data_IF_940813546123
#
_entry.id   IF_940813546123
#
_cell.length_a   1.000
_cell.length_b   1.000
_cell.length_c   1.000
_cell.angle_alpha   90.00
_cell.angle_beta   90.00
_cell.angle_gamma   90.00
#
_symmetry.space_group_name_H-M   'P 1'
#
loop_
_entity.id
_entity.type
_entity.pdbx_description
1 polymer ?
#
# COMPACT_ATOMS: atom_id res chain seq x y z
N UNK A 1 60.62 -19.14 -28.89
CA UNK A 1 59.34 -20.29 -28.51
C UNK A 1 59.95 -19.49 -27.07
N UNK A 2 58.30 -18.51 -27.20
CA UNK A 2 57.57 -18.11 -25.97
C UNK A 2 57.05 -18.76 -25.21
N UNK A 3 56.83 -19.44 -24.00
CA UNK A 3 56.25 -19.87 -22.94
C UNK A 3 54.60 -18.84 -22.35
N UNK A 4 53.76 -19.01 -23.44
CA UNK A 4 52.22 -18.28 -22.29
C UNK A 4 52.07 -19.39 -21.29
N UNK A 5 52.53 -18.75 -20.27
CA UNK A 5 51.51 -19.30 -18.93
C UNK A 5 50.60 -18.66 -18.59
N UNK A 6 49.31 -19.34 -19.64
CA UNK A 6 48.08 -19.02 -19.19
C UNK A 6 47.35 -19.40 -17.35
N UNK A 7 47.48 -18.58 -16.60
CA UNK A 7 46.79 -19.02 -15.24
C UNK A 7 45.73 -19.39 -14.80
N UNK A 8 45.54 -20.90 -14.67
CA UNK A 8 44.40 -21.38 -14.57
C UNK A 8 43.70 -20.51 -13.22
N UNK A 9 42.54 -20.32 -13.22
CA UNK A 9 41.65 -19.83 -12.01
C UNK A 9 41.19 -21.00 -11.84
N UNK A 10 41.50 -21.22 -10.68
CA UNK A 10 41.13 -22.45 -9.29
C UNK A 10 39.44 -22.59 -9.39
N UNK A 11 38.92 -23.20 -9.41
CA UNK A 11 37.40 -23.62 -9.49
C UNK A 11 36.70 -24.36 -8.14
N UNK A 12 37.90 -23.56 -7.16
CA UNK A 12 37.59 -24.05 -5.95
C UNK A 12 37.11 -23.49 -4.35
N UNK A 13 36.53 -22.51 -4.64
CA UNK A 13 35.61 -21.82 -3.42
C UNK A 13 34.97 -21.10 -4.00
N UNK A 14 33.34 -21.30 -3.82
CA UNK A 14 32.41 -20.76 -3.84
C UNK A 14 32.10 -19.90 -2.74
N UNK A 15 32.29 -18.06 -3.04
CA UNK A 15 32.22 -17.10 -1.70
C UNK A 15 30.54 -17.80 -0.90
N UNK A 16 31.04 -18.42 0.06
CA UNK A 16 30.12 -18.90 1.30
C UNK A 16 28.88 -17.93 1.92
N UNK A 17 29.42 -16.33 1.65
CA UNK A 17 28.62 -15.39 1.99
C UNK A 17 28.16 -14.76 1.22
N UNK A 18 27.11 -14.02 1.51
CA UNK A 18 26.24 -13.06 0.73
C UNK A 18 27.21 -11.94 -0.03
N UNK A 19 27.35 -12.09 -0.88
CA UNK A 19 27.70 -10.55 -1.80
C UNK A 19 26.98 -9.77 -2.01
N UNK A 20 27.37 -8.28 -1.64
CA UNK A 20 26.62 -6.89 -1.88
C UNK A 20 26.86 -6.56 -2.96
N UNK A 21 26.18 -6.64 -4.29
CA UNK A 21 26.55 -5.95 -5.70
C UNK A 21 26.20 -4.66 -5.84
N UNK A 22 27.06 -3.82 -6.83
CA UNK A 22 26.41 -2.30 -6.15
C UNK A 22 26.17 -1.86 -7.76
N UNK A 23 25.54 -1.14 -8.09
CA UNK A 23 24.77 -0.04 -9.75
C UNK A 23 24.50 1.61 -9.52
N UNK A 24 25.50 2.42 -9.29
CA UNK A 24 25.77 3.36 -8.65
C UNK A 24 24.76 3.84 -7.78
N UNK A 25 23.39 4.13 -7.54
CA UNK A 25 22.42 4.39 -6.40
C UNK A 25 21.43 3.33 -6.29
N UNK A 26 21.77 1.68 -6.31
CA UNK A 26 20.89 0.83 -6.08
C UNK A 26 22.21 -0.49 -5.56
N UNK A 27 21.59 -1.55 -5.24
CA UNK A 27 22.19 -2.56 -4.68
C UNK A 27 21.44 -3.71 -4.55
N UNK A 28 22.12 -4.72 -4.78
CA UNK A 28 21.26 -6.37 -4.59
C UNK A 28 22.17 -6.69 -3.10
N UNK A 29 21.78 -8.12 -2.91
CA UNK A 29 22.24 -9.49 -2.47
C UNK A 29 22.39 -10.42 -3.08
N UNK A 30 22.94 -11.10 -3.14
CA UNK A 30 23.36 -12.54 -3.83
C UNK A 30 24.27 -13.54 -2.97
N UNK A 31 24.02 -14.39 -3.11
CA UNK A 31 24.59 -15.63 -3.06
C UNK A 31 24.01 -16.96 -3.59
N UNK A 32 24.50 -18.25 -2.71
CA UNK A 32 24.37 -19.22 -4.11
C UNK A 32 22.82 -19.56 -3.73
N UNK A 33 22.16 -18.98 -2.87
CA UNK A 33 20.82 -19.47 -2.32
C UNK A 33 19.84 -18.47 -2.90
N UNK A 34 20.37 -17.51 -2.67
CA UNK A 34 19.04 -16.32 -2.73
C UNK A 34 19.62 -15.34 -3.33
N UNK A 35 18.54 -14.31 -4.10
CA UNK A 35 19.21 -12.96 -5.15
C UNK A 35 18.13 -11.99 -4.74
N UNK A 36 18.17 -11.16 -4.62
CA UNK A 36 17.00 -9.97 -4.06
C UNK A 36 17.37 -9.15 -5.63
N UNK A 37 16.26 -8.65 -5.90
CA UNK A 37 16.13 -7.20 -6.81
C UNK A 37 17.17 -6.26 -7.04
N UNK A 38 17.32 -5.24 -7.48
CA UNK A 38 17.94 -4.31 -7.50
C UNK A 38 17.15 -2.72 -6.46
N UNK A 39 17.49 -2.52 -5.78
CA UNK A 39 16.77 -1.86 -4.40
C UNK A 39 17.29 -0.59 -4.34
N UNK A 40 17.04 0.86 -4.34
CA UNK A 40 17.63 2.31 -3.63
C UNK A 40 18.44 1.66 -2.78
N UNK A 41 20.13 2.21 -2.70
CA UNK A 41 20.86 2.17 -1.86
C UNK A 41 20.20 3.20 -0.88
N UNK A 42 19.90 3.28 0.27
CA UNK A 42 19.56 3.48 1.40
C UNK A 42 19.58 2.60 2.95
N UNK A 43 20.28 3.57 3.56
CA UNK A 43 20.05 3.16 4.83
C UNK A 43 19.18 2.45 5.47
N UNK A 44 17.94 2.38 5.38
CA UNK A 44 16.31 1.78 5.73
C UNK A 44 16.72 0.21 4.83
N UNK A 45 17.27 0.62 3.50
CA UNK A 45 16.66 -0.53 2.72
C UNK A 45 17.90 -1.75 2.64
N UNK A 46 18.98 -1.31 3.41
CA UNK A 46 20.07 -2.06 3.98
C UNK A 46 20.05 -2.38 5.51
N UNK A 47 19.23 -1.82 6.20
CA UNK A 47 19.31 -2.28 7.50
C UNK A 47 18.06 -3.19 7.76
N UNK A 48 16.78 -2.83 6.47
CA UNK A 48 15.90 -4.03 6.42
C UNK A 48 16.16 -5.13 5.47
N UNK A 49 16.91 -5.02 4.55
CA UNK A 49 17.92 -6.51 4.19
C UNK A 49 18.84 -7.18 5.45
N UNK A 50 19.23 -6.32 6.26
CA UNK A 50 20.44 -6.81 7.02
C UNK A 50 19.23 -7.96 8.31
N UNK A 51 18.13 -7.49 8.50
CA UNK A 51 17.16 -7.81 9.33
C UNK A 51 16.96 -9.16 8.34
N UNK A 52 15.90 -9.17 7.30
CA UNK A 52 15.86 -10.30 6.15
C UNK A 52 16.37 -11.41 6.34
N UNK A 53 17.63 -10.74 5.89
CA UNK A 53 18.55 -12.10 5.65
C UNK A 53 18.89 -12.97 6.63
N UNK A 54 18.77 -12.15 8.03
CA UNK A 54 18.83 -12.83 9.52
C UNK A 54 17.83 -13.90 9.62
N UNK A 55 16.62 -13.60 9.19
CA UNK A 55 15.35 -14.45 9.09
C UNK A 55 15.67 -15.45 8.14
N UNK A 56 16.70 -15.86 7.31
CA UNK A 56 16.34 -16.87 6.38
C UNK A 56 16.83 -18.09 7.28
N UNK A 57 16.23 -19.43 7.33
CA UNK A 57 16.47 -20.32 7.51
C UNK A 57 17.13 -21.21 6.62
N UNK A 58 17.93 -22.08 6.75
CA UNK A 58 17.94 -23.92 5.89
C UNK A 58 17.19 -24.22 6.36
N UNK A 59 16.79 -25.76 5.72
CA UNK A 59 15.57 -26.88 6.33
C UNK A 59 16.21 -28.07 7.59
N UNK A 60 17.37 -27.16 8.13
CA UNK A 60 17.55 -27.60 9.53
C UNK A 60 17.55 -26.77 10.77
N UNK A 61 16.63 -25.63 9.82
CA UNK A 61 16.09 -24.07 10.75
C UNK A 61 17.39 -22.93 11.34
N UNK A 62 18.59 -23.66 10.31
CA UNK A 62 20.03 -23.02 10.78
C UNK A 62 19.77 -21.39 9.95
N UNK A 63 20.17 -20.63 10.48
CA UNK A 63 20.55 -19.63 9.59
C UNK A 63 21.06 -19.41 8.75
N UNK A 64 20.70 -19.33 7.42
CA UNK A 64 21.68 -18.96 6.16
C UNK A 64 22.70 -18.10 6.43
N UNK A 65 22.89 -16.95 7.07
CA UNK A 65 23.98 -15.96 7.07
C UNK A 65 23.91 -15.48 8.41
N UNK A 66 25.70 -15.59 8.80
CA UNK A 66 26.15 -14.91 10.32
C UNK A 66 26.20 -13.87 10.51
N UNK A 67 26.26 -13.27 11.47
CA UNK A 67 26.30 -11.76 11.69
C UNK A 67 27.56 -11.41 11.06
N UNK A 68 28.74 -11.48 11.32
CA UNK A 68 30.03 -11.04 10.13
C UNK A 68 29.48 -11.00 8.65
N UNK A 69 29.14 -12.05 8.20
CA UNK A 69 28.63 -12.35 6.66
C UNK A 69 27.72 -10.72 6.39
N UNK A 70 26.49 -10.75 7.68
CA UNK A 70 25.54 -9.68 7.07
C UNK A 70 26.12 -7.59 7.40
N UNK A 71 27.34 -8.15 8.19
CA UNK A 71 28.34 -6.64 8.37
C UNK A 71 28.42 -6.20 6.81
N UNK A 72 28.84 -7.27 5.72
CA UNK A 72 29.07 -5.95 4.25
C UNK A 72 27.78 -5.53 4.14
N UNK A 73 26.35 -5.96 4.37
CA UNK A 73 25.13 -5.41 3.61
C UNK A 73 25.39 -4.23 4.66
N UNK A 74 25.96 -3.73 5.24
CA UNK A 74 26.04 -2.06 5.85
C UNK A 74 27.85 -1.24 5.16
N UNK A 75 28.40 -2.15 4.57
CA UNK A 75 29.56 -1.54 3.86
C UNK A 75 30.72 -1.74 5.43
N UNK A 76 30.77 -3.07 6.02
CA UNK A 76 31.58 -2.66 7.26
C UNK A 76 32.18 -4.64 7.27
N UNK A 77 33.15 -4.44 7.70
CA UNK A 77 33.46 -6.49 7.86
C UNK A 77 33.25 -6.14 9.62
N UNK A 78 33.00 -5.76 10.28
CA UNK A 78 32.99 -6.01 11.31
C UNK A 78 31.42 -6.44 11.82
N UNK A 79 31.62 -7.49 12.53
CA UNK A 79 30.12 -7.69 13.41
C UNK A 79 29.20 -6.80 14.33
N UNK A 80 30.20 -6.35 15.02
CA UNK A 80 29.38 -4.81 15.53
C UNK A 80 28.75 -3.84 14.33
N UNK A 81 28.84 -3.84 13.52
CA UNK A 81 28.03 -3.62 12.35
C UNK A 81 26.61 -3.69 12.04
N UNK A 82 26.73 -5.06 12.22
CA UNK A 82 25.38 -5.91 11.73
C UNK A 82 24.79 -5.49 13.19
N UNK A 83 25.14 -5.72 14.36
CA UNK A 83 24.58 -6.10 15.58
C UNK A 83 23.18 -5.10 15.97
N UNK A 84 23.56 -3.81 15.95
CA UNK A 84 22.66 -2.62 16.03
C UNK A 84 21.07 -3.28 15.59
N UNK A 85 21.71 -3.14 14.35
CA UNK A 85 20.27 -3.91 13.56
C UNK A 85 19.75 -4.50 13.92
N UNK A 86 20.14 -5.56 14.52
CA UNK A 86 19.09 -7.03 14.82
C UNK A 86 19.10 -7.20 16.45
N UNK A 87 19.63 -6.43 17.07
CA UNK A 87 19.44 -5.89 18.36
C UNK A 87 17.99 -5.07 18.43
N UNK A 88 17.60 -4.48 17.32
CA UNK A 88 16.75 -3.41 17.30
C UNK A 88 15.11 -3.99 16.83
N UNK A 89 15.62 -5.38 16.11
CA UNK A 89 14.45 -6.76 16.08
C UNK A 89 14.34 -7.14 17.26
N UNK A 90 14.74 -7.30 18.14
CA UNK A 90 14.92 -8.53 19.43
C UNK A 90 13.38 -8.11 20.17
N UNK A 91 13.34 -6.76 20.32
CA UNK A 91 11.92 -6.11 21.22
C UNK A 91 10.59 -6.60 20.47
N UNK A 92 10.48 -6.91 18.87
CA UNK A 92 9.61 -7.47 18.39
C UNK A 92 9.41 -8.96 18.36
N UNK A 93 10.18 -9.56 18.92
CA UNK A 93 9.74 -11.23 18.96
C UNK A 93 10.38 -11.66 17.48
N UNK A 94 11.82 -10.98 17.02
CA UNK A 94 11.93 -11.56 15.13
C UNK A 94 10.52 -11.40 14.73
N UNK A 95 9.78 -10.62 15.02
CA UNK A 95 8.50 -10.60 13.75
C UNK A 95 9.13 -9.61 12.78
N UNK A 96 8.91 -10.08 11.49
CA UNK A 96 9.25 -9.23 10.26
C UNK A 96 8.26 -7.80 10.65
N UNK A 97 6.85 -8.38 10.44
CA UNK A 97 6.25 -7.43 10.29
C UNK A 97 6.22 -6.39 11.47
N UNK A 98 6.50 -7.00 12.53
CA UNK A 98 6.06 -6.17 13.93
C UNK A 98 7.41 -4.96 13.68
N UNK A 99 8.45 -5.56 13.30
CA UNK A 99 9.44 -4.65 13.07
C UNK A 99 9.77 -3.38 12.09
N UNK A 100 8.61 -3.84 10.88
CA UNK A 100 8.72 -3.09 10.25
C UNK A 100 7.53 -2.10 10.10
N UNK A 101 6.28 -2.26 10.71
CA UNK A 101 5.28 -1.03 11.96
C UNK A 101 5.95 -0.58 12.94
N UNK A 102 7.00 -1.23 13.48
CA UNK A 102 7.98 -0.28 14.83
C UNK A 102 8.87 0.46 14.13
N UNK A 103 9.56 0.48 12.78
CA UNK A 103 10.76 1.12 12.20
C UNK A 103 9.31 2.30 11.36
N UNK A 104 7.78 1.76 11.46
CA UNK A 104 7.52 3.16 10.76
C UNK A 104 6.70 3.80 11.92
N UNK A 105 6.87 3.76 12.99
CA UNK A 105 6.76 4.01 14.67
C UNK A 105 7.28 5.37 14.57
N UNK A 106 6.75 6.45 13.80
CA UNK A 106 7.03 7.74 13.82
C UNK A 106 6.90 8.31 15.67
N UNK A 107 7.30 9.01 16.20
CA UNK A 107 7.03 9.34 17.52
C UNK A 107 5.08 9.07 17.85
N UNK A 108 5.59 8.26 18.57
CA UNK A 108 3.85 7.92 19.32
C UNK A 108 3.14 8.99 19.75
N UNK A 109 3.87 10.25 20.28
CA UNK A 109 3.27 11.64 21.25
C UNK A 109 3.16 12.34 19.89
N UNK A 110 3.81 12.65 19.00
CA UNK A 110 3.08 13.26 18.18
C UNK A 110 1.98 12.07 16.59
N UNK A 111 2.10 10.79 16.91
CA UNK A 111 0.70 10.04 16.35
C UNK A 111 -0.35 10.77 17.39
N UNK A 112 -0.65 10.65 18.52
CA UNK A 112 -1.25 10.86 19.71
C UNK A 112 -1.88 12.19 19.60
N UNK A 113 -0.83 13.09 19.62
CA UNK A 113 -1.20 14.98 19.09
C UNK A 113 -1.65 14.96 17.80
N UNK A 114 -1.58 14.16 16.49
CA UNK A 114 -2.39 14.00 15.45
C UNK A 114 -3.78 13.50 15.44
N UNK A 115 -3.79 12.32 16.12
CA UNK A 115 -5.07 11.97 16.77
C UNK A 115 -6.21 12.94 16.80
N UNK A 116 -5.11 13.78 18.20
CA UNK A 116 -6.25 14.49 18.82
C UNK A 116 -7.04 15.06 18.15
N UNK A 117 -5.47 16.33 17.39
CA UNK A 117 -6.36 17.60 16.37
C UNK A 117 -7.22 17.32 15.88
N UNK A 118 -6.91 15.97 14.50
CA UNK A 118 -7.83 15.20 13.84
C UNK A 118 -9.63 15.14 14.86
N UNK A 119 -9.35 14.38 15.61
CA UNK A 119 -10.65 14.30 16.56
C UNK A 119 -11.21 15.65 16.93
N UNK A 120 -10.42 16.81 16.94
CA UNK A 120 -11.38 17.86 17.54
C UNK A 120 -11.92 18.96 16.25
N UNK A 121 -10.83 18.62 15.06
CA UNK A 121 -11.43 19.25 13.26
C UNK A 121 -11.35 18.19 12.39
N UNK A 122 -12.08 17.26 12.30
CA UNK A 122 -11.70 15.94 11.20
C UNK A 122 -11.91 16.43 9.97
N UNK A 123 -12.40 17.77 9.32
CA UNK A 123 -12.45 18.53 8.05
C UNK A 123 -11.35 19.21 8.12
N UNK A 124 -10.57 20.05 8.90
CA UNK A 124 -8.88 21.07 8.91
C UNK A 124 -8.28 20.00 7.75
N UNK A 125 -7.72 20.98 7.59
CA UNK A 125 -6.39 20.27 6.66
C UNK A 125 -5.08 19.93 7.17
N UNK A 126 -4.05 19.76 6.57
CA UNK A 126 -3.03 19.06 7.17
C UNK A 126 -2.04 20.50 7.94
N UNK A 127 -1.92 21.54 6.97
CA UNK A 127 -1.26 22.70 7.59
C UNK A 127 -2.07 23.17 9.37
N UNK A 128 -2.97 23.13 9.40
CA UNK A 128 -3.69 23.52 10.89
C UNK A 128 -3.97 22.73 11.72
N UNK A 129 -3.64 20.72 11.51
CA UNK A 129 -2.99 20.60 12.06
C UNK A 129 -1.59 20.51 12.64
N UNK A 130 -0.80 20.39 11.57
CA UNK A 130 0.20 20.38 12.29
C UNK A 130 0.46 21.96 12.84
N UNK A 131 0.00 23.18 13.02
CA UNK A 131 0.08 24.35 14.10
C UNK A 131 -0.55 23.97 15.41
N UNK A 132 -1.72 23.01 15.18
CA UNK A 132 -2.40 22.44 16.76
C UNK A 132 -1.59 21.31 17.39
N UNK A 133 -0.75 20.79 16.41
CA UNK A 133 0.23 19.90 17.18
C UNK A 133 1.21 20.13 17.74
N UNK A 134 1.81 21.12 16.67
CA UNK A 134 3.12 21.86 17.46
C UNK A 134 2.86 22.39 18.83
N UNK A 135 1.39 23.28 18.77
CA UNK A 135 0.99 24.11 20.12
C UNK A 135 0.93 23.19 21.06
N UNK A 136 0.27 21.55 20.32
CA UNK A 136 -0.37 21.23 21.62
C UNK A 136 1.27 20.07 22.81
N UNK A 137 2.12 19.67 21.81
CA UNK A 137 3.18 19.33 22.30
C UNK A 137 4.77 20.08 22.54
N UNK A 138 4.34 21.22 22.44
CA UNK A 138 5.73 22.67 22.84
C UNK A 138 6.44 22.41 21.64
N UNK A 139 6.84 22.20 20.65
CA UNK A 139 7.35 21.37 19.44
C UNK A 139 7.47 22.02 17.96
N UNK A 140 8.31 22.78 18.11
CA UNK A 140 8.11 23.65 16.96
C UNK A 140 8.78 22.84 15.97
N UNK A 141 9.81 21.75 16.45
CA UNK A 141 10.65 21.44 14.72
C UNK A 141 9.78 20.37 14.31
N UNK A 142 8.22 20.01 14.89
CA UNK A 142 7.71 19.26 13.40
C UNK A 142 7.25 19.94 12.34
N UNK A 143 7.31 18.95 11.54
CA UNK A 143 6.85 19.12 9.91
C UNK A 143 6.10 18.73 9.41
N UNK A 144 5.10 19.36 8.40
CA UNK A 144 4.22 18.55 7.45
C UNK A 144 4.33 16.72 7.00
N UNK A 145 5.89 16.37 6.92
CA UNK A 145 6.41 14.87 6.58
C UNK A 145 6.12 14.44 7.79
N UNK A 146 6.49 15.03 9.19
CA UNK A 146 6.24 14.12 10.14
C UNK A 146 4.89 14.00 10.47
N UNK A 147 3.96 14.74 10.28
CA UNK A 147 2.47 14.56 10.29
C UNK A 147 1.83 13.73 9.47
N UNK A 148 2.20 13.90 8.25
CA UNK A 148 1.74 12.65 7.19
C UNK A 148 2.35 11.13 7.35
N UNK A 149 3.40 10.86 7.91
CA UNK A 149 3.89 9.99 8.81
C UNK A 149 2.98 9.55 10.09
N UNK A 150 2.39 10.68 10.77
CA UNK A 150 1.62 10.31 12.15
C UNK A 150 0.53 9.70 11.08
N UNK A 151 -0.25 10.69 10.64
CA UNK A 151 -1.90 10.25 9.80
C UNK A 151 -1.37 8.64 9.37
N UNK A 152 -0.88 8.40 8.57
CA UNK A 152 -0.12 6.78 8.06
C UNK A 152 -0.61 5.66 9.14
N UNK A 153 -0.34 6.12 10.18
CA UNK A 153 -0.38 4.94 11.50
C UNK A 153 -1.75 5.39 12.63
N UNK A 154 -2.66 6.17 12.18
CA UNK A 154 -3.89 6.29 12.82
C UNK A 154 -5.17 5.55 12.27
N UNK A 155 -5.68 5.01 13.03
CA UNK A 155 -6.49 4.23 12.62
C UNK A 155 -7.71 4.89 12.26
N UNK A 156 -8.18 4.70 11.03
CA UNK A 156 -9.94 5.58 10.72
C UNK A 156 -10.47 5.40 11.29
N UNK A 157 -11.28 4.53 11.84
CA UNK A 157 -12.85 4.38 12.89
C UNK A 157 -13.01 5.46 13.70
N UNK A 158 -12.22 5.81 14.51
CA UNK A 158 -12.29 6.89 15.74
C UNK A 158 -12.86 8.64 15.12
N UNK A 159 -11.63 8.43 13.49
CA UNK A 159 -12.02 9.72 12.82
C UNK A 159 -13.71 9.96 11.95
N UNK A 160 -13.96 8.56 11.59
CA UNK A 160 -15.11 8.56 10.91
C UNK A 160 -16.30 8.53 11.85
N UNK A 161 -16.06 7.67 13.11
CA UNK A 161 -17.36 8.19 13.72
C UNK A 161 -17.49 9.75 14.61
N UNK A 162 -16.02 10.06 14.72
CA UNK A 162 -16.58 11.79 15.13
C UNK A 162 -17.33 12.61 14.48
N UNK A 163 -16.16 12.27 12.77
CA UNK A 163 -17.28 12.73 11.82
C UNK A 163 -18.40 12.81 11.53
N UNK A 164 -19.08 11.96 11.90
CA UNK A 164 -20.38 11.18 11.63
C UNK A 164 -21.32 12.01 12.66
N UNK A 165 -20.65 11.71 14.18
CA UNK A 165 -21.53 12.56 14.87
C UNK A 165 -21.69 13.99 14.60
N UNK A 166 -20.66 15.02 14.16
CA UNK A 166 -20.64 16.31 14.13
C UNK A 166 -21.68 16.26 12.42
N UNK A 167 -21.41 15.51 11.64
CA UNK A 167 -22.52 15.18 10.38
C UNK A 167 -24.24 14.66 11.08
N UNK A 168 -24.44 13.89 12.10
CA UNK A 168 -25.71 13.97 12.44
C UNK A 168 -26.21 15.05 13.53
N UNK A 169 -25.15 16.17 13.95
CA UNK A 169 -25.06 17.40 15.25
C UNK A 169 -25.16 18.86 14.02
N UNK A 170 -25.07 18.79 12.71
CA UNK A 170 -24.51 20.01 11.24
C UNK A 170 -26.49 19.70 11.20
N UNK A 171 -27.28 20.73 11.24
CA UNK A 171 -28.30 20.80 10.52
C UNK A 171 -28.27 20.98 8.84
N UNK A 172 -27.08 21.27 8.12
CA UNK A 172 -27.00 21.53 7.27
C UNK A 172 -26.54 20.39 6.10
N UNK A 173 -27.82 19.63 5.92
CA UNK A 173 -28.14 18.92 4.95
C UNK A 173 -28.97 18.99 3.70
N UNK A 174 -28.81 20.41 3.18
CA UNK A 174 -29.87 21.29 2.11
C UNK A 174 -29.91 20.63 0.94
N UNK A 175 -28.98 19.44 0.96
CA UNK A 175 -29.01 18.96 -0.48
C UNK A 175 -29.95 17.18 -0.68
N UNK A 176 -29.55 16.92 0.55
CA UNK A 176 -30.62 15.81 0.49
C UNK A 176 -32.11 15.56 -0.03
N UNK A 177 -32.84 16.57 0.31
CA UNK A 177 -34.08 16.89 -0.62
C UNK A 177 -33.57 16.87 -2.05
N UNK A 178 -32.47 17.76 -2.17
CA UNK A 178 -32.42 18.00 -3.66
C UNK A 178 -31.90 16.77 -4.29
N UNK A 179 -31.06 16.16 -3.71
CA UNK A 179 -30.67 14.07 -4.37
C UNK A 179 -32.17 13.67 -4.31
N UNK A 180 -32.49 13.69 -3.71
CA UNK A 180 -34.01 13.08 -3.79
C UNK A 180 -35.07 13.01 -4.82
N UNK A 181 -35.04 14.73 -4.84
CA UNK A 181 -35.78 15.44 -6.26
C UNK A 181 -35.24 14.99 -7.34
N UNK A 182 -33.80 15.17 -7.36
CA UNK A 182 -32.79 14.50 -8.91
C UNK A 182 -33.27 12.59 -9.31
N UNK A 183 -32.99 12.55 -7.97
CA UNK A 183 -33.46 10.76 -8.32
C UNK A 183 -34.93 10.97 -8.60
N UNK A 184 -36.04 11.13 -8.37
CA UNK A 184 -37.08 11.06 -8.43
C UNK A 184 -37.08 11.10 -9.95
N UNK A 185 -37.00 12.86 -10.48
CA UNK A 185 -36.92 13.36 -11.82
C UNK A 185 -35.85 11.98 -12.80
N UNK A 186 -35.26 11.60 -12.46
CA UNK A 186 -34.32 10.59 -13.66
C UNK A 186 -34.86 9.45 -13.43
N UNK A 187 -36.02 8.64 -12.62
CA UNK A 187 -36.45 7.64 -12.87
C UNK A 187 -38.15 7.93 -13.83
N UNK A 188 -38.54 9.04 -13.75
CA UNK A 188 -39.69 9.46 -15.08
C UNK A 188 -39.18 9.17 -16.34
N UNK A 189 -37.79 8.95 -16.56
CA UNK A 189 -37.26 8.63 -17.79
C UNK A 189 -37.70 7.01 -18.14
N UNK A 190 -38.19 6.52 -19.37
CA UNK A 190 -38.94 5.29 -19.40
C UNK A 190 -37.40 4.20 -18.92
N UNK A 191 -37.48 3.40 -18.06
CA UNK A 191 -36.55 2.61 -18.32
C UNK A 191 -36.49 1.52 -19.10
N UNK A 192 -35.28 1.13 -19.53
CA UNK A 192 -35.67 0.15 -20.20
C UNK A 192 -34.77 -1.18 -19.48
N UNK A 193 -36.01 -1.51 -19.04
CA UNK A 193 -36.34 -3.23 -18.27
C UNK A 193 -35.07 -3.69 -17.63
N UNK A 194 -34.61 -3.01 -16.34
CA UNK A 194 -34.02 -3.71 -15.60
C UNK A 194 -33.93 -3.23 -14.45
N UNK A 195 -34.03 -3.30 -12.96
CA UNK A 195 -34.21 -3.05 -11.97
C UNK A 195 -32.61 -2.04 -11.23
N UNK A 196 -32.62 -0.60 -12.02
CA UNK A 196 -31.15 0.29 -11.55
C UNK A 196 -29.89 -0.12 -11.51
N UNK A 197 -29.44 -1.16 -11.95
CA UNK A 197 -28.11 -1.48 -11.72
C UNK A 197 -27.33 -1.51 -13.18
N UNK A 198 -27.32 -0.23 -13.59
CA UNK A 198 -26.87 0.22 -15.07
C UNK A 198 -25.02 0.17 -14.43
N UNK A 199 -24.64 -0.49 -15.21
CA UNK A 199 -22.80 -0.17 -15.19
C UNK A 199 -22.78 0.96 -15.74
N UNK A 200 -21.54 1.81 -14.59
CA UNK A 200 -21.13 3.11 -15.29
C UNK A 200 -21.05 3.34 -16.87
N UNK A 201 -22.03 4.47 -16.98
CA UNK A 201 -22.33 4.69 -18.60
C UNK A 201 -21.21 5.27 -18.99
N UNK A 202 -20.61 4.43 -19.96
CA UNK A 202 -19.17 5.23 -20.50
C UNK A 202 -19.04 6.50 -21.42
N UNK A 203 -20.12 7.25 -21.17
CA UNK A 203 -20.58 8.41 -21.78
C UNK A 203 -20.21 9.71 -21.13
N UNK A 204 -20.31 9.87 -20.02
CA UNK A 204 -20.29 10.64 -19.36
C UNK A 204 -18.68 11.10 -17.78
N UNK A 205 -17.54 9.90 -18.42
CA UNK A 205 -15.78 9.85 -17.67
C UNK A 205 -15.25 10.47 -18.42
N UNK A 206 -13.98 10.29 -17.89
CA UNK A 206 -12.89 10.22 -18.33
C UNK A 206 -12.38 9.71 -19.42
N UNK A 207 -11.97 9.83 -20.31
CA UNK A 207 -11.46 8.83 -21.53
C UNK A 207 -10.18 7.83 -20.95
N UNK A 208 -10.36 6.87 -19.85
CA UNK A 208 -9.67 5.92 -19.40
C UNK A 208 -9.24 5.29 -20.55
N UNK A 209 -7.85 4.81 -21.59
CA UNK A 209 -7.68 4.38 -22.23
C UNK A 209 -7.75 2.81 -21.71
N UNK A 210 -8.04 2.04 -22.67
CA UNK A 210 -8.83 1.03 -23.13
C UNK A 210 -8.92 -0.32 -21.80
N UNK A 211 -9.29 -0.09 -21.04
CA UNK A 211 -9.86 -0.82 -19.80
C UNK A 211 -10.03 -2.44 -20.56
N UNK A 212 -10.66 -2.58 -21.63
CA UNK A 212 -10.43 -4.00 -22.35
C UNK A 212 -9.60 -4.80 -22.78
N UNK A 213 -8.57 -4.47 -22.90
CA UNK A 213 -7.57 -4.90 -22.66
C UNK A 213 -7.14 -5.87 -21.23
N UNK A 214 -7.48 -5.30 -20.35
CA UNK A 214 -7.54 -5.62 -19.21
C UNK A 214 -8.41 -7.03 -18.98
N UNK A 215 -9.50 -6.37 -19.35
CA UNK A 215 -11.00 -6.98 -19.06
C UNK A 215 -10.35 -8.43 -19.87
N UNK A 216 -10.13 -8.74 -21.43
CA UNK A 216 -10.12 -9.65 -21.90
C UNK A 216 -8.75 -10.41 -21.14
N UNK A 217 -8.47 -10.24 -20.32
CA UNK A 217 -7.14 -11.44 -19.82
C UNK A 217 -7.75 -11.60 -18.33
N UNK A 218 -8.93 -11.57 -17.69
CA UNK A 218 -9.34 -11.62 -16.69
C UNK A 218 -10.68 -13.02 -16.68
N UNK A 219 -10.32 -14.12 -17.14
CA UNK A 219 -11.53 -15.20 -16.86
C UNK A 219 -11.88 -15.05 -15.28
N UNK A 220 -12.89 -14.80 -15.44
CA UNK A 220 -12.97 -14.43 -13.54
C UNK A 220 -13.81 -16.07 -12.85
N UNK A 221 -13.95 -17.07 -13.55
CA UNK A 221 -14.01 -18.35 -13.11
C UNK A 221 -12.81 -19.01 -12.70
N UNK A 222 -11.49 -18.56 -12.69
CA UNK A 222 -10.54 -19.02 -12.93
C UNK A 222 -9.59 -19.05 -11.47
N UNK A 223 -9.50 -20.28 -11.31
CA UNK A 223 -8.80 -20.41 -9.88
C UNK A 223 -7.90 -19.37 -9.56
N UNK A 224 -6.95 -18.81 -8.58
CA UNK A 224 -5.93 -17.53 -8.78
C UNK A 224 -4.89 -18.25 -8.89
N UNK A 225 -4.84 -19.80 -8.72
CA UNK A 225 -3.43 -20.67 -9.48
C UNK A 225 -2.99 -20.72 -10.43
N UNK A 226 -4.11 -20.14 -11.37
CA UNK A 226 -4.51 -20.65 -12.51
C UNK A 226 -4.00 -19.28 -13.48
N UNK A 227 -4.17 -18.37 -13.18
CA UNK A 227 -3.91 -16.55 -13.15
C UNK A 227 -2.23 -16.55 -13.52
N UNK A 228 -2.15 -16.64 -15.14
CA UNK A 228 -0.86 -15.90 -15.85
C UNK A 228 0.05 -14.94 -14.69
N UNK A 229 1.20 -15.15 -13.90
CA UNK A 229 1.75 -14.54 -12.85
C UNK A 229 1.63 -12.92 -12.62
N UNK A 230 1.63 -12.74 -13.54
CA UNK A 230 1.38 -10.96 -13.66
C UNK A 230 0.32 -10.67 -13.22
N UNK A 231 -0.81 -11.23 -14.11
CA UNK A 231 -1.91 -11.08 -13.40
C UNK A 231 -2.91 -11.48 -12.25
N UNK A 232 -2.54 -12.47 -12.02
CA UNK A 232 -2.79 -13.29 -10.30
C UNK A 232 -2.45 -12.38 -9.41
N UNK A 233 -0.96 -12.01 -9.17
CA UNK A 233 -0.72 -10.78 -8.34
C UNK A 233 -1.17 -9.37 -8.93
N UNK A 234 -1.87 -9.08 -9.66
CA UNK A 234 -2.78 -7.61 -9.94
C UNK A 234 -4.38 -8.44 -8.99
N UNK A 235 -4.49 -9.43 -9.34
CA UNK A 235 -5.61 -9.83 -8.36
C UNK A 235 -5.71 -9.77 -7.08
N UNK A 236 -4.65 -10.42 -6.51
CA UNK A 236 -4.20 -10.50 -4.88
C UNK A 236 -4.48 -9.11 -4.20
N UNK A 237 -3.88 -7.80 -5.45
CA UNK A 237 -3.86 -6.32 -4.54
C UNK A 237 -4.94 -5.77 -4.70
N UNK A 238 -5.87 -6.10 -5.13
CA UNK A 238 -7.71 -5.01 -4.52
C UNK A 238 -8.09 -5.34 -2.85
N UNK A 239 -7.61 -6.93 -2.51
CA UNK A 239 -7.73 -6.38 -1.08
C UNK A 239 -6.74 -5.33 -0.38
N UNK A 240 -6.05 -5.33 -1.26
CA UNK A 240 -5.02 -3.90 -0.35
C UNK A 240 -5.42 -2.56 -0.31
N UNK A 241 -5.88 -2.53 -2.23
CA UNK A 241 -6.53 -1.12 -2.49
C UNK A 241 -8.13 -1.28 -1.00
N UNK A 242 -8.76 -2.11 -1.13
CA UNK A 242 -9.91 -1.86 -0.37
C UNK A 242 -9.24 -1.58 0.92
N UNK A 243 -8.07 -2.28 1.76
CA UNK A 243 -7.35 -1.46 3.17
C UNK A 243 -6.81 -0.42 3.24
N UNK A 244 -7.14 0.89 2.48
CA UNK A 244 -7.01 2.05 1.97
C UNK A 244 -5.44 2.75 2.00
N UNK A 245 -4.70 1.97 1.47
CA UNK A 245 -3.26 2.17 1.40
C UNK A 245 -2.88 3.00 0.18
N UNK A 246 -2.55 3.84 0.58
CA UNK A 246 -2.18 4.91 -0.24
C UNK A 246 -1.62 4.54 -1.91
N UNK A 247 -2.28 5.12 -2.85
CA UNK A 247 -1.61 4.55 -4.47
C UNK A 247 -0.15 5.22 -4.53
N UNK A 248 0.94 6.08 -3.95
CA UNK A 248 2.41 6.37 -3.78
C UNK A 248 2.82 5.50 -3.20
N UNK A 249 2.38 4.75 -2.06
CA UNK A 249 3.12 4.00 -1.30
C UNK A 249 3.59 2.57 -2.53
N UNK A 250 2.17 2.35 -3.30
CA UNK A 250 2.16 0.75 -3.89
C UNK A 250 3.05 1.39 -5.35
N UNK A 251 2.84 2.71 -5.38
CA UNK A 251 3.72 2.98 -7.11
C UNK A 251 5.06 3.21 -6.54
N UNK A 252 5.53 3.41 -5.32
CA UNK A 252 6.90 3.61 -5.18
C UNK A 252 7.70 1.83 -4.33
N UNK A 253 6.94 0.90 -3.79
CA UNK A 253 7.00 -0.53 -4.28
C UNK A 253 7.48 -1.38 -5.23
N UNK A 254 6.77 -0.75 -6.46
CA UNK A 254 6.57 -1.46 -7.67
C UNK A 254 7.71 -0.92 -8.57
N UNK A 255 8.04 0.55 -8.66
CA UNK A 255 8.47 0.84 -9.70
C UNK A 255 7.71 1.90 -10.88
N UNK A 256 6.34 1.82 -10.22
CA UNK A 256 5.52 2.54 -11.53
C UNK A 256 4.31 3.85 -10.95
N UNK A 257 4.12 4.43 -11.73
CA UNK A 257 3.07 5.45 -11.08
C UNK A 257 1.97 5.77 -11.01
N UNK A 258 1.52 6.02 -10.27
CA UNK A 258 0.00 6.14 -9.35
C UNK A 258 -1.06 5.57 -10.04
N UNK A 259 -0.96 6.50 -11.67
CA UNK A 259 -1.83 6.23 -13.02
C UNK A 259 -1.98 4.94 -13.02
N UNK A 260 -0.66 4.26 -13.34
CA UNK A 260 -0.88 2.91 -14.06
C UNK A 260 -1.43 2.10 -12.79
N UNK A 261 -0.99 1.76 -11.85
CA UNK A 261 -2.13 1.57 -10.21
C UNK A 261 -3.84 1.44 -10.13
N UNK A 262 -4.32 3.28 -10.95
CA UNK A 262 -5.33 2.81 -10.85
C UNK A 262 -6.09 2.53 -12.21
N UNK A 263 -5.52 2.99 -12.91
CA UNK A 263 -5.89 2.04 -14.82
C UNK A 263 -6.05 0.06 -14.19
N UNK A 264 -5.19 0.09 -13.29
CA UNK A 264 -5.33 -1.91 -13.24
C UNK A 264 -6.36 -1.87 -12.71
N UNK A 265 -6.64 -1.29 -11.13
CA UNK A 265 -7.37 -1.58 -10.24
C UNK A 265 -8.84 -1.36 -10.97
N UNK A 266 -9.32 -0.32 -11.58
CA UNK A 266 -10.40 0.37 -12.40
C UNK A 266 -10.62 -0.60 -13.03
N UNK A 267 -9.91 -1.11 -14.44
CA UNK A 267 -9.83 -2.47 -15.09
C UNK A 267 -10.25 -3.64 -14.98
N UNK A 268 -9.76 -4.16 -13.13
CA UNK A 268 -9.99 -5.50 -12.68
C UNK A 268 -11.73 -5.18 -12.44
N UNK A 269 -12.02 -3.75 -11.60
CA UNK A 269 -13.03 -3.71 -11.25
C UNK A 269 -14.13 -4.16 -11.67
N UNK A 270 -14.26 -2.89 -13.68
CA UNK A 270 -14.81 -3.23 -14.17
C UNK A 270 -15.32 -4.70 -14.89
N UNK A 271 -14.13 -4.99 -15.32
CA UNK A 271 -14.03 -6.54 -15.67
C UNK A 271 -14.93 -7.63 -15.21
N UNK A 272 -15.06 -7.19 -13.98
CA UNK A 272 -15.57 -8.47 -12.57
C UNK A 272 -17.34 -7.41 -11.99
N UNK A 273 -16.98 -6.66 -12.48
CA UNK A 273 -18.99 -5.43 -12.00
C UNK A 273 -19.99 -6.47 -12.45
N UNK A 274 -20.15 -7.01 -13.75
CA UNK A 274 -20.99 -7.73 -14.24
C UNK A 274 -21.45 -8.96 -13.70
N UNK A 275 -20.50 -9.95 -13.49
CA UNK A 275 -20.22 -11.26 -12.33
C UNK A 275 -21.22 -10.50 -11.00
N UNK A 276 -20.28 -9.66 -10.20
CA UNK A 276 -20.77 -9.16 -9.23
C UNK A 276 -22.40 -8.80 -8.85
N UNK A 277 -23.00 -7.50 -10.15
CA UNK A 277 -24.16 -7.22 -10.75
C UNK A 277 -25.32 -8.55 -10.44
N UNK A 278 -24.56 -9.42 -11.52
CA UNK A 278 -25.69 -10.82 -11.72
C UNK A 278 -25.89 -11.32 -10.69
N UNK A 279 -24.89 -11.62 -9.62
CA UNK A 279 -24.76 -12.67 -8.43
C UNK A 279 -25.71 -11.96 -7.54
N UNK A 280 -25.54 -10.15 -7.38
CA UNK A 280 -26.50 -9.81 -6.80
C UNK A 280 -27.89 -9.93 -6.73
N UNK A 281 -28.29 -10.18 -8.22
CA UNK A 281 -29.72 -9.39 -8.97
C UNK A 281 -30.56 -10.97 -8.50
N UNK A 282 -29.59 -11.96 -9.15
CA UNK A 282 -29.90 -13.54 -8.72
C UNK A 282 -30.14 -13.76 -7.17
N UNK A 283 -29.29 -13.47 -6.47
CA UNK A 283 -29.44 -13.82 -4.71
C UNK A 283 -30.07 -12.46 -3.92
N UNK A 284 -30.19 -11.46 -4.30
CA UNK A 284 -30.23 -10.73 -3.46
C UNK A 284 -32.10 -10.25 -3.58
N UNK A 285 -33.20 -11.09 -2.98
CA UNK A 285 -34.16 -10.64 -2.98
C UNK A 285 -34.53 -9.76 -1.78
N UNK A 286 -34.94 -8.73 -1.79
CA UNK A 286 -34.77 -8.14 -0.77
C UNK A 286 -36.37 -7.48 -0.89
N UNK A 287 -36.75 -7.60 0.04
CA UNK A 287 -38.26 -7.27 0.42
C UNK A 287 -38.09 -6.04 1.09
N UNK A 288 -36.60 -5.10 1.39
CA UNK A 288 -36.65 -4.30 1.77
C UNK A 288 -35.15 -3.50 1.54
N UNK A 289 -34.66 -2.46 1.17
CA UNK A 289 -33.86 -1.51 0.36
C UNK A 289 -33.73 -0.36 1.24
N UNK A 290 -32.65 -0.42 1.65
CA UNK A 290 -32.14 1.10 2.53
C UNK A 290 -30.94 1.71 1.80
N UNK A 291 -31.31 3.35 1.34
CA UNK A 291 -30.24 3.74 0.86
C UNK A 291 -29.51 4.31 1.70
N UNK A 292 -28.59 4.47 1.30
CA UNK A 292 -26.98 4.99 2.36
C UNK A 292 -26.08 6.03 1.43
N UNK A 293 -26.24 7.54 1.42
CA UNK A 293 -25.54 8.64 0.25
C UNK A 293 -23.75 8.80 1.05
N UNK A 294 -23.34 8.52 -0.13
CA UNK A 294 -21.84 8.79 0.56
C UNK A 294 -20.99 10.11 -0.29
N UNK A 295 -20.74 10.94 0.42
CA UNK A 295 -20.50 12.57 -0.45
C UNK A 295 -18.68 12.44 -0.18
N UNK A 296 -18.46 12.32 -1.34
CA UNK A 296 -17.29 12.00 -1.72
C UNK A 296 -16.24 13.52 -2.46
N UNK A 297 -15.56 14.38 -1.77
CA UNK A 297 -14.51 15.40 -2.60
C UNK A 297 -13.78 15.27 -3.71
N UNK A 298 -14.02 15.71 -4.57
CA UNK A 298 -13.68 15.49 -6.26
C UNK A 298 -12.81 16.63 -6.42
N UNK A 299 -11.47 17.06 -6.31
CA UNK A 299 -11.01 17.85 -6.57
C UNK A 299 -11.44 19.42 -6.19
N UNK A 300 -11.96 19.26 -5.18
CA UNK A 300 -12.59 20.52 -4.40
C UNK A 300 -13.60 20.56 -3.91
N UNK A 301 -14.92 19.71 -5.08
CA UNK A 301 -16.13 20.04 -4.86
C UNK A 301 -16.71 18.41 -4.33
N UNK A 302 -17.80 18.31 -3.87
CA UNK A 302 -18.31 17.15 -3.34
C UNK A 302 -19.37 16.76 -4.26
N UNK A 303 -19.42 15.85 -4.27
CA UNK A 303 -20.03 14.66 -5.08
C UNK A 303 -21.04 13.50 -4.27
#
# INVERSE_FOLDING_TARGET
MAHDTTGGVDPGQEPRGPSVEADGRRFRVRSARVATPWLPDTPSHRHLLVVWCRLLLDDQGTPLFTVPELATLVGRTNRQAASPHLEACRPCGEDRRAFVLRQRTGDTTVVEGVLHARLQTPLAGPTEWLVRVQQRLARQDLSGANLERAVEQIACVPVLRTRRRQLEADPVHDQEAWVLTELWESRSTPALSGIGWHGPRAERGMRLADPTALAARVTPERPLAQVPGSLGWRTLRMPLDYGNVPLAVWGRGWGVHKTTIVRWVVGLALARWPLVAHGIGERVKAARVDVDEKWLKIRGRWH
#
